data_IF_534321088773
#
_entry.id   IF_534321088773
#
_cell.length_a   1.000
_cell.length_b   1.000
_cell.length_c   1.000
_cell.angle_alpha   90.00
_cell.angle_beta   90.00
_cell.angle_gamma   90.00
#
_symmetry.space_group_name_H-M   'P 1'
#
loop_
_entity.id
_entity.type
_entity.pdbx_description
1 polymer ?
#
# COMPACT_ATOMS: atom_id res chain seq x y z
N UNK A 1 17.01 -9.78 7.75
CA UNK A 1 15.24 -9.78 7.00
C UNK A 1 14.23 -9.39 7.85
N UNK A 2 14.05 -8.02 8.23
CA UNK A 2 13.12 -7.65 8.69
C UNK A 2 11.57 -8.16 8.38
N UNK A 3 11.29 -8.64 9.36
CA UNK A 3 9.22 -9.13 8.91
C UNK A 3 8.73 -8.27 9.88
N UNK A 4 7.89 -7.68 9.01
CA UNK A 4 7.33 -6.58 9.23
C UNK A 4 5.85 -7.14 10.40
N UNK A 5 5.22 -6.41 11.38
CA UNK A 5 4.13 -6.88 11.52
C UNK A 5 2.98 -5.93 11.57
N UNK A 6 2.20 -7.27 11.21
CA UNK A 6 0.34 -6.28 10.92
C UNK A 6 0.20 -4.93 11.98
N UNK A 7 0.67 -3.97 11.98
CA UNK A 7 -0.05 -2.83 12.85
C UNK A 7 -1.48 -3.56 13.22
N UNK A 8 -2.37 -3.83 12.44
CA UNK A 8 -3.67 -4.08 13.07
C UNK A 8 -4.01 -5.50 13.72
N UNK A 9 -3.17 -6.35 13.72
CA UNK A 9 -3.49 -7.87 14.32
C UNK A 9 -1.78 -8.44 15.08
N UNK A 10 -0.97 -7.72 14.64
CA UNK A 10 0.61 -8.18 15.22
C UNK A 10 1.03 -9.54 14.58
N UNK A 11 0.32 -10.18 13.76
CA UNK A 11 0.73 -11.12 12.90
C UNK A 11 1.59 -10.84 11.92
N UNK A 12 3.26 -11.45 12.28
CA UNK A 12 4.46 -11.27 11.03
C UNK A 12 3.69 -11.47 9.89
N UNK A 13 3.97 -10.33 8.64
CA UNK A 13 3.54 -10.08 7.75
C UNK A 13 4.67 -10.65 6.69
N UNK A 14 4.54 -11.52 5.89
CA UNK A 14 5.43 -12.10 4.47
C UNK A 14 5.20 -11.21 3.65
N UNK A 15 6.28 -10.43 3.50
CA UNK A 15 6.25 -9.59 1.83
C UNK A 15 5.55 -10.19 1.07
N UNK A 16 4.41 -9.71 0.18
CA UNK A 16 4.23 -8.35 0.47
C UNK A 16 2.92 -8.45 1.11
N UNK A 17 3.24 -7.44 2.16
CA UNK A 17 2.76 -6.93 3.06
C UNK A 17 1.37 -6.78 3.49
N UNK A 18 0.94 -6.20 2.79
CA UNK A 18 -0.78 -5.58 2.03
C UNK A 18 -1.53 -6.92 1.47
N UNK A 19 -1.01 -7.92 1.36
CA UNK A 19 -1.76 -9.51 0.86
C UNK A 19 -2.51 -9.89 2.46
N UNK A 20 -2.08 -9.75 3.84
CA UNK A 20 -2.60 -10.12 4.75
C UNK A 20 -3.24 -9.09 5.22
N UNK A 21 -3.04 -7.98 5.19
CA UNK A 21 -4.19 -7.05 5.41
C UNK A 21 -5.20 -7.04 4.81
N UNK A 22 -5.11 -7.11 3.38
CA UNK A 22 -6.62 -7.72 2.14
C UNK A 22 -7.48 -8.61 2.66
N UNK A 23 -6.27 -9.54 3.36
CA UNK A 23 -7.73 -10.57 3.67
C UNK A 23 -7.90 -10.96 4.65
N UNK A 24 -7.40 -10.26 5.62
CA UNK A 24 -7.81 -10.69 7.20
C UNK A 24 -8.05 -9.29 7.55
N UNK A 25 -7.91 -7.89 7.44
CA UNK A 25 -8.25 -6.72 7.37
C UNK A 25 -9.25 -5.90 6.51
N UNK A 26 -10.13 -6.24 6.03
CA UNK A 26 -10.74 -5.70 4.18
C UNK A 26 -11.13 -4.77 5.07
N UNK A 27 -11.81 -3.91 6.07
CA UNK A 27 -12.14 -2.86 6.27
C UNK A 27 -10.95 -1.73 6.52
N UNK A 28 -9.74 -2.23 6.70
CA UNK A 28 -8.23 -1.08 6.79
C UNK A 28 -7.69 -1.23 5.36
N UNK A 29 -7.76 -2.40 4.62
CA UNK A 29 -7.30 -1.82 3.25
C UNK A 29 -8.05 -1.43 2.53
N UNK A 30 -9.73 -1.24 2.78
CA UNK A 30 -10.42 0.02 2.00
C UNK A 30 -10.18 1.21 2.28
N UNK A 31 -9.21 1.27 3.58
CA UNK A 31 -8.67 2.93 3.79
C UNK A 31 -7.94 3.27 2.81
N UNK A 32 -7.87 4.43 2.24
CA UNK A 32 -6.81 5.22 1.27
C UNK A 32 -5.61 5.12 1.97
N UNK A 33 -4.89 4.86 3.34
CA UNK A 33 -3.97 5.02 4.14
C UNK A 33 -3.30 3.01 3.71
N UNK A 34 -3.91 2.73 3.32
CA UNK A 34 -3.45 1.75 2.92
C UNK A 34 -2.56 1.76 1.66
N UNK A 35 -2.73 2.66 0.56
CA UNK A 35 -1.97 3.54 -0.19
C UNK A 35 -0.90 3.50 -0.29
N UNK A 36 -0.50 4.09 0.88
CA UNK A 36 0.82 4.54 1.18
C UNK A 36 2.05 3.51 1.70
N UNK A 37 1.19 2.73 2.39
CA UNK A 37 1.93 1.26 2.80
C UNK A 37 2.06 0.33 1.61
N UNK A 38 1.18 0.14 0.59
CA UNK A 38 1.83 -0.38 -1.36
C UNK A 38 2.40 0.76 -1.61
N UNK A 39 2.57 2.08 -2.05
CA UNK A 39 3.36 2.77 -2.44
C UNK A 39 4.72 2.40 -1.73
N UNK A 40 5.09 2.99 -0.73
CA UNK A 40 5.92 2.81 -0.22
C UNK A 40 6.99 0.72 -0.29
N UNK A 41 5.78 -0.08 -0.18
CA UNK A 41 6.76 -1.28 -0.54
C UNK A 41 6.74 -1.13 -1.24
N UNK A 42 6.10 -0.74 -2.73
CA UNK A 42 6.56 -1.55 -4.20
C UNK A 42 7.90 0.01 -4.58
N UNK A 43 7.78 0.53 -4.04
CA UNK A 43 9.07 2.02 -3.81
C UNK A 43 10.67 1.02 -3.10
N UNK A 44 10.31 0.54 -2.39
CA UNK A 44 11.17 -0.44 -1.54
C UNK A 44 11.98 -1.65 -2.56
N UNK A 45 10.97 -2.03 -3.24
CA UNK A 45 11.19 -3.18 -4.23
C UNK A 45 11.71 -2.92 -5.19
N UNK A 46 12.13 -1.43 -5.60
CA UNK A 46 13.06 -0.64 -6.56
C UNK A 46 11.86 -0.36 -7.79
N UNK A 47 10.85 -0.26 -7.66
CA UNK A 47 9.51 0.26 -8.51
C UNK A 47 9.76 1.17 -8.81
N UNK A 48 9.30 1.56 -9.94
CA UNK A 48 8.96 3.11 -10.44
C UNK A 48 8.14 3.23 -9.80
N UNK A 49 7.79 4.71 -9.41
CA UNK A 49 6.61 5.31 -8.89
C UNK A 49 5.89 5.84 -9.59
N UNK A 50 5.67 5.74 -11.01
CA UNK A 50 4.61 5.81 -11.55
C UNK A 50 4.17 4.47 -11.67
N UNK A 51 5.05 3.37 -12.13
CA UNK A 51 4.38 1.66 -11.87
C UNK A 51 3.24 1.66 -10.65
N UNK A 52 4.25 1.54 -9.38
CA UNK A 52 3.49 2.25 -8.06
C UNK A 52 1.93 2.54 -8.07
N UNK A 53 1.91 3.50 -8.57
CA UNK A 53 0.97 4.94 -8.76
C UNK A 53 0.24 3.64 -9.63
N UNK A 54 -0.13 3.43 -10.80
CA UNK A 54 -0.92 2.53 -11.68
C UNK A 54 -1.10 1.42 -11.14
N UNK A 55 -0.39 0.51 -10.20
CA UNK A 55 -0.81 -0.79 -9.65
C UNK A 55 -2.14 -0.63 -8.45
N UNK A 56 -1.68 0.44 -7.85
CA UNK A 56 -2.48 1.07 -6.97
C UNK A 56 -3.87 1.56 -7.22
N UNK A 57 -4.21 2.25 -8.34
CA UNK A 57 -4.68 2.81 -9.05
C UNK A 57 -5.66 1.14 -9.46
N UNK A 58 -5.29 0.52 -9.73
CA UNK A 58 -5.87 -0.97 -10.12
C UNK A 58 -6.58 -1.64 -9.51
N UNK A 59 -5.65 -2.08 -8.05
CA UNK A 59 -5.70 -2.43 -7.08
C UNK A 59 -7.39 -1.93 -6.55
N UNK A 60 -7.46 -0.85 -6.52
CA UNK A 60 -8.67 0.33 -5.81
C UNK A 60 -9.55 0.42 -6.61
N UNK A 61 -9.73 0.21 -7.85
CA UNK A 61 -10.51 0.67 -9.03
C UNK A 61 -10.83 2.37 -9.22
N UNK A 62 -9.58 2.88 -9.02
CA UNK A 62 -9.80 4.29 -8.64
C UNK A 62 -8.15 4.44 -9.94
N UNK A 63 -8.07 5.69 -10.21
CA UNK A 63 -7.18 6.81 -11.21
C UNK A 63 -5.58 7.29 -10.29
N UNK A 64 -4.83 6.78 -11.42
CA UNK A 64 -3.20 6.80 -10.53
C UNK A 64 -3.32 8.52 -9.87
N UNK A 65 -4.01 9.44 -10.64
CA UNK A 65 -3.62 10.23 -10.25
C UNK A 65 -4.27 11.00 -8.84
N UNK A 66 -5.78 10.14 -8.51
CA UNK A 66 -6.22 9.97 -7.38
C UNK A 66 -5.42 9.31 -6.28
N UNK A 67 -5.12 8.75 -6.70
CA UNK A 67 -3.67 7.87 -5.81
C UNK A 67 -2.59 9.12 -5.37
N UNK A 68 -1.85 9.37 -6.55
CA UNK A 68 -0.96 10.49 -6.11
C UNK A 68 -1.27 11.81 -5.36
N UNK A 69 -1.95 12.08 -5.80
CA UNK A 69 -2.69 13.38 -5.43
C UNK A 69 -3.27 12.99 -3.37
N UNK A 70 -3.79 11.79 -3.06
CA UNK A 70 -3.72 11.81 -1.58
C UNK A 70 -2.38 11.33 -1.24
N UNK A 71 -1.35 10.41 -1.89
CA UNK A 71 0.15 10.22 -1.48
C UNK A 71 0.82 11.57 -1.31
N UNK A 72 0.36 12.89 -2.25
CA UNK A 72 0.59 14.10 -1.93
C UNK A 72 0.74 14.82 -0.50
N UNK A 73 -0.78 14.65 -0.70
CA UNK A 73 -1.36 14.90 0.44
C UNK A 73 -1.08 14.71 1.93
N UNK A 74 -0.34 13.64 1.88
CA UNK A 74 -0.24 13.29 3.23
C UNK A 74 1.54 13.06 3.18
N UNK A 75 2.31 13.96 2.41
CA UNK A 75 3.92 14.07 2.14
C UNK A 75 4.61 13.02 1.67
N UNK A 76 4.18 11.85 1.47
CA UNK A 76 4.92 10.31 1.13
C UNK A 76 5.33 10.71 -1.00
N UNK A 77 4.94 11.60 -1.40
CA UNK A 77 5.38 11.66 -2.41
C UNK A 77 5.58 13.17 -2.71
#
# INVERSE_FOLDING_TARGET
>A
MSERECPYCGEKLKHPYWTHVQKKHPEEYEKKFTWIQLFEDYKNMGMQSEVSLNVIAELFNTTPDEVKFFLKQKNVL
#
